data_IF_848138290684
#
_entry.id   IF_848138290684
#
_cell.length_a   1.000
_cell.length_b   1.000
_cell.length_c   1.000
_cell.angle_alpha   90.00
_cell.angle_beta   90.00
_cell.angle_gamma   90.00
#
_symmetry.space_group_name_H-M   'P 1'
#
loop_
_entity.id
_entity.type
_entity.pdbx_description
1 polymer ?
#
# COMPACT_ATOMS: atom_id res chain seq x y z
N UNK A 1 -12.78 -17.14 8.86
CA UNK A 1 -12.36 -16.15 9.78
C UNK A 1 -10.98 -16.08 9.95
N UNK A 2 -9.90 -16.61 9.78
CA UNK A 2 -8.29 -16.64 9.51
C UNK A 2 -7.75 -15.64 8.61
N UNK A 3 -8.11 -15.34 7.79
CA UNK A 3 -7.72 -14.49 6.50
C UNK A 3 -7.55 -12.94 6.90
N UNK A 4 -8.74 -12.55 7.59
CA UNK A 4 -8.94 -10.92 8.50
C UNK A 4 -8.04 -11.06 9.62
N UNK A 5 -8.30 -11.81 10.70
CA UNK A 5 -6.89 -12.20 11.54
C UNK A 5 -5.45 -11.97 11.33
N UNK A 6 -5.15 -12.26 10.12
CA UNK A 6 -3.80 -12.44 9.56
C UNK A 6 -3.61 -11.04 9.12
N UNK A 7 -4.37 -10.49 8.16
CA UNK A 7 -4.03 -9.03 7.50
C UNK A 7 -3.94 -7.87 8.48
N UNK A 8 -5.43 -8.07 9.64
CA UNK A 8 -5.36 -6.86 10.82
C UNK A 8 -3.78 -7.50 11.39
N UNK A 9 -2.96 -8.04 11.62
CA UNK A 9 -2.01 -8.63 12.41
C UNK A 9 -0.95 -8.07 11.49
N UNK A 10 -0.84 -8.36 10.26
CA UNK A 10 0.59 -8.13 9.25
C UNK A 10 0.59 -6.30 9.21
N UNK A 11 -0.63 -6.16 9.25
CA UNK A 11 -0.83 -4.34 9.42
C UNK A 11 -0.21 -3.97 10.49
N UNK A 12 -0.80 -5.04 11.67
CA UNK A 12 -0.92 -3.86 13.03
C UNK A 12 1.32 -4.23 13.23
N UNK A 13 1.50 -5.45 12.74
CA UNK A 13 3.07 -4.99 12.33
C UNK A 13 3.76 -4.46 11.93
N UNK A 14 3.32 -4.47 10.91
CA UNK A 14 4.34 -3.15 9.77
C UNK A 14 3.87 -1.83 10.30
N UNK A 15 3.15 -1.16 11.00
CA UNK A 15 2.96 -0.16 11.57
C UNK A 15 4.10 -0.19 12.65
N UNK A 16 3.61 -1.64 13.73
CA UNK A 16 4.73 -1.34 14.76
C UNK A 16 6.32 -0.88 14.63
N UNK A 17 6.64 -1.79 13.02
CA UNK A 17 8.02 -1.68 12.84
C UNK A 17 8.16 -0.01 12.63
N UNK A 18 7.61 0.58 11.80
CA UNK A 18 7.31 2.42 11.37
C UNK A 18 7.48 2.62 12.95
N UNK A 19 6.77 2.54 13.95
CA UNK A 19 7.18 3.01 15.09
C UNK A 19 8.40 3.33 15.76
N UNK A 20 8.86 1.56 15.63
CA UNK A 20 10.30 1.79 16.93
C UNK A 20 10.94 1.95 16.20
N UNK A 21 11.00 1.88 14.17
CA UNK A 21 12.24 2.67 13.56
C UNK A 21 12.16 4.06 13.33
N UNK A 22 11.33 5.21 13.51
CA UNK A 22 10.83 6.30 13.71
C UNK A 22 11.34 6.61 15.21
N UNK A 23 10.82 5.72 16.07
CA UNK A 23 11.70 6.18 17.70
C UNK A 23 13.40 6.08 18.32
N UNK A 24 13.64 5.17 17.23
CA UNK A 24 15.25 5.33 17.48
C UNK A 24 16.00 6.31 16.49
N UNK A 25 15.38 6.77 15.47
CA UNK A 25 16.29 7.73 14.26
C UNK A 25 15.98 8.87 15.50
N UNK A 26 15.00 9.08 15.63
CA UNK A 26 14.44 10.32 16.76
C UNK A 26 15.64 10.45 17.90
N UNK A 27 15.85 9.24 18.49
CA UNK A 27 16.86 9.11 19.75
C UNK A 27 18.65 9.48 19.36
N UNK A 28 18.85 9.05 17.86
CA UNK A 28 20.07 9.63 17.22
C UNK A 28 20.12 10.90 16.99
N UNK A 29 18.93 11.73 15.98
CA UNK A 29 18.67 12.78 15.88
C UNK A 29 19.07 13.60 17.74
N UNK A 30 18.42 13.41 18.54
CA UNK A 30 18.62 13.75 19.93
C UNK A 30 19.80 13.88 20.19
N UNK A 31 20.69 12.94 20.15
CA UNK A 31 21.50 12.21 20.36
C UNK A 31 22.82 13.26 19.73
N UNK A 32 22.82 13.70 18.52
CA UNK A 32 23.70 14.55 17.93
C UNK A 32 23.52 16.30 18.41
N UNK A 33 22.23 16.44 18.48
CA UNK A 33 21.85 17.97 18.83
C UNK A 33 22.24 18.11 20.28
N UNK A 34 22.24 16.93 21.03
CA UNK A 34 23.23 17.12 22.41
C UNK A 34 24.42 17.48 22.31
N UNK A 35 25.19 16.57 21.21
CA UNK A 35 27.02 16.37 21.07
C UNK A 35 26.98 17.94 20.54
N UNK A 36 26.23 18.53 19.91
CA UNK A 36 26.44 20.03 19.16
C UNK A 36 26.24 20.64 20.38
N UNK A 37 25.32 20.58 20.71
CA UNK A 37 24.92 22.41 22.29
C UNK A 37 26.35 22.05 23.44
N UNK A 38 26.65 20.35 23.41
CA UNK A 38 27.70 20.06 24.33
C UNK A 38 28.93 20.93 23.84
N UNK A 39 29.20 20.83 22.60
CA UNK A 39 30.52 21.28 21.90
C UNK A 39 30.35 23.16 21.70
N UNK A 40 29.49 23.45 21.52
CA UNK A 40 29.01 24.84 21.47
C UNK A 40 29.18 25.52 23.06
N UNK A 41 28.50 24.47 24.13
CA UNK A 41 29.05 25.52 25.10
C UNK A 41 30.57 25.44 25.61
N UNK A 42 31.09 24.19 25.57
CA UNK A 42 32.55 23.82 25.39
C UNK A 42 33.75 25.50 25.11
N UNK A 43 32.72 25.45 23.66
CA UNK A 43 33.56 26.60 23.30
C UNK A 43 33.37 28.20 23.51
N UNK A 44 31.95 28.15 23.94
CA UNK A 44 31.51 29.81 24.58
C UNK A 44 32.49 29.48 25.91
N UNK A 45 33.01 28.41 26.69
CA UNK A 45 33.23 28.92 27.71
C UNK A 45 34.50 29.15 28.10
N UNK A 46 35.12 27.96 26.96
CA UNK A 46 36.82 28.60 27.11
C UNK A 46 37.16 29.74 26.15
N UNK A 47 36.16 30.52 25.11
CA UNK A 47 35.74 31.60 24.64
C UNK A 47 35.70 32.73 25.64
N UNK A 48 35.38 32.68 27.29
CA UNK A 48 35.93 33.21 27.99
C UNK A 48 36.45 33.72 28.84
N UNK A 49 37.97 32.24 28.93
CA UNK A 49 38.88 32.22 29.59
C UNK A 49 40.03 32.79 28.63
N UNK A 50 39.50 32.70 27.56
CA UNK A 50 41.15 32.86 26.59
C UNK A 50 40.84 34.58 26.02
N UNK A 51 41.70 35.48 25.95
CA UNK A 51 41.44 37.21 25.54
C UNK A 51 42.02 37.00 24.35
N UNK A 52 42.41 36.19 23.10
CA UNK A 52 43.08 36.18 22.12
C UNK A 52 42.29 35.61 20.88
N UNK A 53 42.28 37.27 20.20
CA UNK A 53 42.69 37.44 18.70
C UNK A 53 42.79 37.03 17.39
N UNK A 54 41.69 35.73 17.50
CA UNK A 54 41.16 35.39 15.95
C UNK A 54 39.64 35.04 15.72
N UNK A 55 38.80 36.28 15.86
CA UNK A 55 37.22 35.72 15.22
C UNK A 55 36.73 35.08 14.28
N UNK A 56 38.27 35.29 13.20
CA UNK A 56 37.42 34.44 11.98
C UNK A 56 38.12 32.47 12.34
N UNK A 57 39.04 31.89 13.35
CA UNK A 57 38.91 30.96 13.49
C UNK A 57 37.92 30.61 14.53
N UNK A 58 37.74 31.41 14.94
CA UNK A 58 36.62 31.07 16.49
C UNK A 58 35.57 30.96 15.24
N UNK A 59 34.94 31.74 14.25
CA UNK A 59 33.34 31.46 13.66
C UNK A 59 33.68 30.12 13.08
N UNK A 60 35.11 29.28 12.61
CA UNK A 60 35.28 28.41 11.98
C UNK A 60 35.29 27.27 12.82
N UNK A 61 35.59 27.08 14.08
CA UNK A 61 35.27 26.18 14.91
C UNK A 61 34.23 25.87 15.38
N UNK A 62 33.32 27.07 15.72
CA UNK A 62 31.52 27.20 16.09
C UNK A 62 30.90 26.87 14.76
N UNK A 63 32.05 26.96 13.39
CA UNK A 63 30.50 26.73 12.10
C UNK A 63 30.15 25.01 11.98
N UNK A 64 32.31 24.82 12.37
CA UNK A 64 32.76 22.89 11.56
C UNK A 64 31.17 22.33 12.64
N UNK A 65 30.75 22.16 13.97
CA UNK A 65 30.20 21.35 14.79
C UNK A 65 28.85 21.26 13.77
N UNK A 66 28.25 22.65 13.38
CA UNK A 66 27.06 23.33 12.95
C UNK A 66 26.91 22.14 11.51
N UNK A 67 27.82 22.49 10.82
CA UNK A 67 27.94 21.89 9.45
C UNK A 67 27.72 20.38 9.56
N UNK A 68 28.50 19.82 10.71
CA UNK A 68 28.41 18.12 10.75
C UNK A 68 27.16 17.80 11.46
N UNK A 69 26.51 18.43 12.57
CA UNK A 69 25.33 18.24 12.53
C UNK A 69 24.38 18.31 11.65
N UNK A 70 24.35 19.42 10.91
CA UNK A 70 23.63 19.18 9.48
C UNK A 70 23.82 17.80 8.78
N UNK A 71 24.99 17.35 8.50
CA UNK A 71 25.30 16.26 7.54
C UNK A 71 24.88 14.78 8.45
N UNK A 72 24.87 14.96 9.61
CA UNK A 72 24.64 13.85 10.71
C UNK A 72 23.28 14.01 10.78
N UNK A 73 22.07 15.02 10.77
CA UNK A 73 20.87 14.30 10.61
C UNK A 73 20.19 14.52 9.42
N UNK A 74 20.88 14.71 8.24
CA UNK A 74 20.38 14.32 7.16
C UNK A 74 20.67 13.07 6.37
N UNK A 75 22.18 12.52 6.80
CA UNK A 75 22.42 11.12 6.83
C UNK A 75 21.25 10.10 7.69
N UNK A 76 20.74 10.76 8.93
CA UNK A 76 19.70 9.58 9.39
C UNK A 76 18.59 9.76 8.94
N UNK A 77 18.12 11.05 8.40
CA UNK A 77 16.36 10.69 7.19
C UNK A 77 16.64 9.77 6.58
N UNK A 78 18.46 10.31 5.70
CA UNK A 78 18.10 9.45 4.43
C UNK A 78 17.94 8.01 4.54
N UNK A 79 18.82 7.91 5.64
CA UNK A 79 18.96 6.04 6.53
C UNK A 79 17.56 5.21 6.78
N UNK A 80 17.07 6.53 7.60
CA UNK A 80 15.52 5.98 7.35
C UNK A 80 14.65 5.95 6.86
N UNK A 81 14.81 6.67 5.68
CA UNK A 81 13.94 6.60 4.43
C UNK A 81 14.18 5.39 3.66
N UNK A 82 15.30 4.99 3.66
CA UNK A 82 15.77 3.85 2.73
C UNK A 82 15.46 2.64 3.98
N UNK A 83 15.19 2.47 5.05
CA UNK A 83 14.89 1.48 5.56
C UNK A 83 13.23 1.33 5.50
N UNK A 84 12.63 2.59 5.58
CA UNK A 84 11.42 2.78 5.32
C UNK A 84 10.54 1.67 4.07
N UNK A 85 11.53 2.15 2.89
CA UNK A 85 11.37 1.63 1.70
C UNK A 85 11.58 0.06 1.53
N UNK A 86 12.66 -0.28 1.97
CA UNK A 86 12.98 -1.70 2.01
C UNK A 86 11.95 -1.90 3.11
N UNK A 87 11.23 -2.22 3.88
CA UNK A 87 10.07 -2.33 4.59
C UNK A 87 8.88 -2.32 3.90
N UNK A 88 8.54 -1.07 3.21
CA UNK A 88 7.72 -1.02 2.44
C UNK A 88 7.38 -1.87 0.75
N UNK A 89 8.59 -2.46 0.61
CA UNK A 89 8.87 -3.39 -0.47
C UNK A 89 8.17 -4.94 -0.03
N UNK A 90 9.14 -5.09 1.58
CA UNK A 90 8.63 -6.55 1.88
C UNK A 90 6.85 -7.01 2.39
N UNK A 91 6.22 -5.30 2.63
CA UNK A 91 4.89 -5.51 3.16
C UNK A 91 4.07 -5.25 2.02
N UNK A 92 4.63 -4.41 0.40
CA UNK A 92 3.94 -5.00 -0.61
C UNK A 92 4.08 -5.72 -1.08
N UNK A 93 4.87 -7.10 -1.38
CA UNK A 93 4.94 -8.61 -1.51
C UNK A 93 4.17 -9.57 -0.52
N UNK A 94 4.09 -9.29 0.56
CA UNK A 94 3.29 -9.67 1.13
C UNK A 94 1.63 -9.49 0.78
N UNK A 95 1.30 -8.09 0.86
CA UNK A 95 -0.29 -7.79 0.37
C UNK A 95 -0.55 -8.40 -1.17
N UNK A 96 0.46 -8.13 -1.84
CA UNK A 96 0.39 -9.39 -3.19
C UNK A 96 0.07 -10.41 -3.13
N UNK A 97 0.80 -11.53 -2.13
CA UNK A 97 0.56 -12.91 -1.88
C UNK A 97 -0.78 -12.84 -1.34
N UNK A 98 -1.42 -12.09 -0.47
CA UNK A 98 -2.72 -12.43 0.64
C UNK A 98 -3.08 -12.05 -0.78
N UNK A 99 -3.70 -10.96 -1.64
CA UNK A 99 -4.48 -10.77 -2.81
C UNK A 99 -4.91 -11.94 -3.19
N UNK A 100 -3.41 -12.61 -3.75
CA UNK A 100 -3.35 -13.69 -4.63
C UNK A 100 -4.15 -15.20 -4.46
N UNK A 101 -4.15 -14.99 -3.11
CA UNK A 101 -4.22 -16.31 -2.56
C UNK A 101 -6.06 -15.91 -2.83
N UNK A 102 -6.45 -14.77 -2.31
CA UNK A 102 -7.73 -14.22 -2.03
C UNK A 102 -8.42 -14.51 -3.39
N UNK A 103 -7.84 -13.79 -3.98
CA UNK A 103 -8.16 -14.48 -6.08
C UNK A 103 -8.36 -15.73 -6.25
N UNK A 104 -7.31 -16.54 -6.19
CA UNK A 104 -7.62 -18.17 -5.94
C UNK A 104 -8.45 -18.85 -5.50
N UNK A 105 -8.74 -18.25 -3.96
CA UNK A 105 -9.96 -19.08 -3.26
C UNK A 105 -11.11 -18.21 -4.18
N UNK A 106 -11.35 -17.46 -4.39
CA UNK A 106 -12.74 -16.89 -5.38
C UNK A 106 -13.02 -17.77 -6.38
N UNK A 107 -11.60 -18.29 -7.26
CA UNK A 107 -11.84 -18.81 -8.51
C UNK A 107 -12.20 -20.07 -8.54
N UNK A 108 -11.68 -20.78 -7.36
CA UNK A 108 -11.95 -21.86 -6.41
C UNK A 108 -13.01 -22.47 -6.18
N UNK A 109 -13.99 -21.42 -6.04
CA UNK A 109 -15.45 -21.28 -5.52
C UNK A 109 -16.06 -21.35 -7.04
N UNK A 110 -15.78 -20.52 -7.76
CA UNK A 110 -16.66 -20.59 -9.02
C UNK A 110 -16.20 -21.69 -9.86
N UNK A 111 -14.92 -22.29 -9.63
CA UNK A 111 -15.18 -23.40 -10.46
C UNK A 111 -16.06 -24.74 -9.92
N UNK A 112 -16.47 -24.54 -8.62
CA UNK A 112 -17.78 -25.42 -8.11
C UNK A 112 -18.63 -25.07 -8.83
N UNK A 113 -19.17 -23.93 -8.75
CA UNK A 113 -20.42 -22.86 -9.75
C UNK A 113 -20.69 -23.41 -10.93
N UNK A 114 -19.41 -23.69 -11.47
CA UNK A 114 -19.13 -23.97 -13.30
C UNK A 114 -19.35 -25.63 -13.34
N UNK A 115 -19.20 -26.21 -12.18
CA UNK A 115 -19.12 -27.73 -12.22
C UNK A 115 -20.58 -27.58 -12.17
N UNK A 116 -21.23 -27.49 -10.66
CA UNK A 116 -23.03 -26.85 -10.84
C UNK A 116 -23.87 -26.61 -11.86
N UNK A 117 -23.38 -25.61 -12.61
CA UNK A 117 -24.09 -25.67 -13.82
C UNK A 117 -23.64 -26.37 -15.03
N UNK A 118 -22.86 -27.15 -15.16
CA UNK A 118 -22.75 -28.12 -15.87
C UNK A 118 -23.38 -29.42 -15.64
N UNK A 119 -23.72 -29.98 -14.45
CA UNK A 119 -24.73 -30.53 -14.01
C UNK A 119 -26.11 -30.14 -14.18
N UNK A 120 -26.18 -29.07 -14.07
CA UNK A 120 -27.45 -28.45 -14.32
C UNK A 120 -28.21 -28.24 -15.82
N UNK A 121 -27.12 -27.75 -16.80
CA UNK A 121 -27.25 -28.05 -18.04
C UNK A 121 -27.89 -29.21 -18.74
N UNK A 122 -26.67 -30.34 -17.93
CA UNK A 122 -27.23 -31.69 -18.67
C UNK A 122 -28.27 -32.14 -18.47
N UNK A 123 -28.75 -31.88 -17.27
CA UNK A 123 -30.14 -32.72 -15.96
C UNK A 123 -31.08 -31.37 -16.94
N UNK A 124 -31.75 -30.63 -17.37
CA UNK A 124 -32.45 -29.74 -18.07
C UNK A 124 -32.24 -30.04 -19.55
N UNK A 125 -31.43 -30.17 -20.18
CA UNK A 125 -31.33 -30.75 -21.47
C UNK A 125 -32.10 -32.10 -21.77
N UNK A 126 -31.55 -33.08 -20.67
CA UNK A 126 -32.63 -34.36 -20.80
C UNK A 126 -33.61 -34.37 -20.53
N UNK A 127 -33.85 -33.64 -19.78
CA UNK A 127 -35.64 -33.11 -19.10
C UNK A 127 -36.03 -32.85 -20.47
N UNK A 128 -35.97 -31.60 -21.14
CA UNK A 128 -36.21 -31.25 -22.32
C UNK A 128 -36.20 -32.09 -23.74
N UNK A 129 -35.25 -32.55 -23.92
CA UNK A 129 -35.32 -33.63 -25.02
C UNK A 129 -36.60 -35.11 -24.59
N UNK A 130 -36.25 -35.30 -23.41
CA UNK A 130 -37.41 -36.61 -22.82
C UNK A 130 -38.68 -36.02 -23.37
N UNK A 131 -39.21 -34.14 -23.18
CA UNK A 131 -40.21 -34.25 -23.07
C UNK A 131 -40.59 -34.00 -24.83
N UNK A 132 -39.67 -33.81 -25.54
CA UNK A 132 -40.06 -33.28 -26.63
C UNK A 132 -39.82 -35.00 -27.53
N UNK A 133 -39.24 -35.87 -27.20
CA UNK A 133 -39.93 -37.22 -27.51
C UNK A 133 -40.53 -38.00 -27.16
N UNK A 134 -41.13 -37.37 -26.13
CA UNK A 134 -42.96 -38.07 -25.56
C UNK A 134 -44.43 -37.58 -26.34
N UNK A 135 -44.03 -36.27 -25.81
CA UNK A 135 -45.19 -35.41 -26.26
C UNK A 135 -45.85 -36.18 -28.05
N UNK A 136 -45.48 -36.38 -28.78
CA UNK A 136 -45.36 -36.15 -30.11
C UNK A 136 -45.57 -37.81 -30.34
N UNK A 137 -45.89 -38.46 -29.38
CA UNK A 137 -45.94 -40.03 -29.23
C UNK A 137 -47.16 -40.60 -29.08
N UNK A 138 -48.04 -39.43 -27.99
CA UNK A 138 -49.23 -39.53 -27.18
C UNK A 138 -49.66 -40.75 -26.07
N UNK A 139 -47.75 -41.48 -26.02
CA UNK A 139 -47.57 -41.80 -24.81
C UNK A 139 -47.91 -41.12 -23.36
N UNK A 140 -48.22 -39.92 -23.00
CA UNK A 140 -48.45 -39.05 -21.94
C UNK A 140 -49.84 -39.09 -21.20
N UNK A 141 -50.14 -40.07 -22.10
CA UNK A 141 -51.68 -40.10 -21.92
C UNK A 141 -53.15 -39.23 -21.93
N UNK A 142 -52.29 -38.08 -22.36
CA UNK A 142 -53.09 -36.33 -22.59
C UNK A 142 -53.51 -36.11 -24.17
N UNK A 143 -54.75 -35.49 -24.59
CA UNK A 143 -54.38 -34.82 -25.69
C UNK A 143 -53.76 -34.51 -25.89
N UNK A 144 -53.16 -34.05 -26.91
CA UNK A 144 -52.41 -33.24 -27.30
C UNK A 144 -52.74 -32.63 -28.31
N UNK A 145 -53.09 -31.00 -28.28
CA UNK A 145 -53.40 -30.36 -30.00
C UNK A 145 -52.53 -30.01 -30.76
N UNK A 146 -53.18 -30.11 -32.30
CA UNK A 146 -51.91 -30.28 -33.38
C UNK A 146 -51.11 -28.78 -33.22
N UNK A 147 -51.15 -27.79 -32.62
CA UNK A 147 -50.51 -26.23 -32.08
C UNK A 147 -49.37 -27.21 -31.32
N UNK A 148 -49.92 -27.77 -30.31
CA UNK A 148 -48.59 -28.17 -29.36
C UNK A 148 -47.92 -29.09 -29.85
N UNK A 149 -48.37 -30.26 -30.48
CA UNK A 149 -47.36 -30.89 -31.51
C UNK A 149 -46.37 -29.97 -32.40
N UNK A 150 -46.48 -29.27 -33.21
CA UNK A 150 -45.89 -28.52 -34.09
C UNK A 150 -44.88 -27.72 -32.80
N UNK A 151 -45.15 -27.09 -31.94
CA UNK A 151 -44.27 -26.50 -31.17
C UNK A 151 -43.29 -27.40 -30.33
N UNK A 152 -43.35 -28.97 -30.23
CA UNK A 152 -42.80 -30.06 -29.62
C UNK A 152 -41.74 -30.13 -30.70
N UNK A 153 -41.92 -29.97 -32.31
CA UNK A 153 -40.75 -30.60 -33.09
C UNK A 153 -39.63 -29.40 -33.66
N UNK A 154 -39.87 -28.55 -33.02
CA UNK A 154 -38.87 -27.03 -32.91
C UNK A 154 -37.67 -27.15 -31.60
N UNK A 155 -36.79 -29.16 -31.94
CA UNK A 155 -35.60 -29.02 -31.39
C UNK A 155 -34.79 -28.03 -31.19
N UNK A 156 -34.60 -27.24 -32.36
CA UNK A 156 -33.34 -26.69 -32.99
C UNK A 156 -33.17 -25.65 -32.04
N UNK A 157 -34.11 -24.77 -32.23
CA UNK A 157 -34.36 -23.54 -31.25
C UNK A 157 -34.50 -23.84 -29.68
N UNK A 158 -35.11 -25.12 -29.54
CA UNK A 158 -35.06 -25.51 -27.78
C UNK A 158 -33.24 -25.72 -27.59
N UNK A 159 -32.82 -25.96 -28.35
CA UNK A 159 -30.89 -26.40 -28.34
C UNK A 159 -30.47 -25.18 -27.70
N UNK A 160 -30.68 -24.37 -28.84
CA UNK A 160 -29.84 -23.09 -29.06
C UNK A 160 -29.51 -22.21 -27.91
N UNK A 161 -31.44 -22.26 -27.35
CA UNK A 161 -31.86 -21.42 -26.22
C UNK A 161 -31.14 -22.03 -25.05
N UNK A 162 -31.23 -23.37 -24.57
CA UNK A 162 -30.12 -24.24 -23.54
C UNK A 162 -29.02 -24.18 -23.28
N UNK A 163 -27.84 -24.03 -24.80
CA UNK A 163 -26.94 -23.90 -24.77
C UNK A 163 -26.50 -22.06 -24.71
N UNK A 164 -27.24 -20.99 -25.26
CA UNK A 164 -27.31 -19.81 -24.76
C UNK A 164 -27.32 -19.39 -23.29
N UNK A 165 -28.58 -19.97 -22.69
CA UNK A 165 -28.53 -19.82 -21.02
C UNK A 165 -27.05 -19.99 -20.55
N UNK A 166 -26.68 -21.18 -20.76
CA UNK A 166 -25.77 -21.96 -20.43
C UNK A 166 -24.30 -20.74 -20.53
N UNK A 167 -23.90 -20.56 -21.77
CA UNK A 167 -23.08 -19.91 -21.94
C UNK A 167 -23.29 -18.18 -21.17
N UNK A 168 -24.43 -18.07 -21.15
CA UNK A 168 -24.98 -16.76 -20.30
C UNK A 168 -24.68 -16.87 -18.76
N UNK A 169 -25.08 -18.12 -17.84
CA UNK A 169 -24.22 -18.30 -16.74
C UNK A 169 -22.80 -18.60 -16.97
N UNK A 170 -22.07 -19.30 -17.55
CA UNK A 170 -20.81 -18.94 -16.94
C UNK A 170 -20.10 -17.91 -17.39
N UNK A 171 -20.56 -17.37 -18.16
CA UNK A 171 -19.67 -16.12 -18.77
C UNK A 171 -20.10 -14.90 -17.41
N UNK A 172 -21.37 -14.88 -16.89
CA UNK A 172 -21.45 -14.14 -15.59
C UNK A 172 -20.46 -14.17 -14.51
N UNK A 173 -20.34 -15.53 -14.68
CA UNK A 173 -19.08 -16.20 -13.06
C UNK A 173 -18.01 -15.43 -13.44
N UNK A 174 -17.40 -15.52 -14.93
CA UNK A 174 -16.16 -15.31 -15.27
C UNK A 174 -15.89 -13.56 -14.84
N UNK A 175 -17.03 -12.55 -15.46
CA UNK A 175 -17.34 -11.52 -15.09
C UNK A 175 -17.30 -10.85 -14.06
N UNK A 176 -17.87 -11.75 -13.00
CA UNK A 176 -17.34 -11.88 -11.57
C UNK A 176 -16.44 -11.46 -10.92
N UNK A 177 -15.48 -12.87 -11.49
CA UNK A 177 -14.11 -12.82 -10.81
C UNK A 177 -13.20 -11.72 -11.14
N UNK A 178 -13.72 -11.70 -12.80
CA UNK A 178 -12.48 -10.41 -13.09
C UNK A 178 -12.60 -9.20 -12.06
N UNK A 179 -14.18 -8.34 -12.09
CA UNK A 179 -14.62 -7.63 -11.52
C UNK A 179 -14.01 -7.49 -10.08
N UNK A 180 -13.87 -8.83 -9.84
CA UNK A 180 -13.19 -8.91 -8.23
C UNK A 180 -12.02 -8.70 -7.99
N UNK A 181 -11.54 -8.86 -8.87
CA UNK A 181 -9.58 -9.13 -9.90
C UNK A 181 -9.53 -7.90 -9.43
N UNK A 182 -10.16 -7.12 -10.69
CA UNK A 182 -10.22 -5.45 -10.95
C UNK A 182 -10.12 -4.64 -9.71
N UNK A 183 -11.05 -5.03 -8.88
CA UNK A 183 -11.73 -4.38 -7.68
C UNK A 183 -9.97 -4.72 -6.47
N UNK A 184 -9.89 -5.41 -5.78
CA UNK A 184 -8.67 -5.93 -5.56
C UNK A 184 -7.31 -5.28 -5.68
N UNK A 185 -6.88 -5.49 -6.90
CA UNK A 185 -5.71 -4.34 -7.87
C UNK A 185 -5.74 -3.23 -7.59
N UNK A 186 -6.91 -2.56 -7.66
CA UNK A 186 -7.15 -1.20 -7.37
C UNK A 186 -6.91 -0.34 -6.09
N UNK A 187 -7.65 -1.74 -5.07
CA UNK A 187 -7.64 -1.17 -3.59
C UNK A 187 -6.08 -1.51 -3.44
N UNK A 188 -5.15 -2.51 -3.65
CA UNK A 188 -4.09 -2.65 -3.24
C UNK A 188 -3.01 -1.92 -3.62
N UNK A 189 -3.34 -1.20 -5.04
CA UNK A 189 -2.44 0.11 -5.63
C UNK A 189 -2.50 1.43 -4.83
N UNK A 190 -3.92 2.00 -4.68
CA UNK A 190 -4.26 2.97 -3.97
C UNK A 190 -3.97 2.76 -2.37
N UNK A 191 -3.61 1.77 -1.64
CA UNK A 191 -3.18 1.37 -0.34
C UNK A 191 -1.84 1.90 -0.47
N UNK A 192 -1.26 0.70 -1.14
CA UNK A 192 0.45 1.05 -1.04
C UNK A 192 0.32 2.13 -1.41
N UNK A 193 -0.06 3.19 -2.39
CA UNK A 193 0.48 4.97 -2.79
C UNK A 193 -0.31 4.99 -1.30
N UNK A 194 -1.13 5.35 -0.97
CA UNK A 194 -1.30 6.13 0.24
C UNK A 194 -0.26 5.89 1.62
N UNK A 195 -0.08 4.45 1.64
CA UNK A 195 1.03 4.19 2.58
C UNK A 195 2.48 4.99 2.54
N UNK A 196 3.45 4.77 1.08
CA UNK A 196 4.17 5.17 0.74
C UNK A 196 4.16 7.00 1.01
N UNK A 197 2.80 7.74 0.12
CA UNK A 197 2.86 9.14 0.23
C UNK A 197 3.11 9.33 2.02
N UNK A 198 2.12 8.79 2.73
CA UNK A 198 2.07 9.25 4.07
C UNK A 198 3.49 8.81 5.22
N UNK A 199 3.71 7.57 5.18
CA UNK A 199 5.06 7.40 6.30
C UNK A 199 6.52 7.62 5.34
N UNK A 200 6.50 7.86 3.98
CA UNK A 200 8.05 7.77 3.56
C UNK A 200 8.05 9.33 2.89
N UNK A 201 7.35 9.67 1.65
CA UNK A 201 7.49 11.37 1.31
C UNK A 201 6.94 12.51 2.24
N UNK A 202 5.83 11.90 2.70
CA UNK A 202 5.28 13.32 3.86
C UNK A 202 5.57 13.36 4.92
N UNK A 203 6.28 12.32 5.36
CA UNK A 203 7.44 12.21 6.68
C UNK A 203 8.48 13.33 5.85
N UNK A 204 9.17 12.23 5.39
CA UNK A 204 10.51 13.12 4.43
C UNK A 204 10.75 14.24 4.56
N UNK A 205 9.27 14.90 3.87
CA UNK A 205 9.35 16.35 3.37
C UNK A 205 9.32 17.22 4.71
N UNK A 206 8.51 16.67 5.65
CA UNK A 206 8.12 17.60 6.96
C UNK A 206 9.91 17.66 7.74
N UNK A 207 10.58 16.34 7.65
CA UNK A 207 11.68 16.25 8.87
C UNK A 207 12.81 17.15 7.71
N UNK A 208 12.92 16.86 6.57
CA UNK A 208 13.57 17.85 5.84
C UNK A 208 13.79 19.35 6.16
N UNK A 209 12.52 19.48 5.88
CA UNK A 209 11.96 21.37 6.18
C UNK A 209 12.37 21.48 7.60
N UNK A 210 12.04 20.72 8.44
CA UNK A 210 12.45 20.98 9.95
C UNK A 210 14.01 21.09 10.25
N UNK A 211 14.67 20.01 9.81
CA UNK A 211 15.71 20.13 10.09
C UNK A 211 16.41 21.70 9.05
N UNK A 212 16.34 21.91 8.08
CA UNK A 212 16.48 23.08 7.20
C UNK A 212 16.47 24.54 8.07
N UNK A 213 15.15 24.56 8.59
CA UNK A 213 14.61 25.81 9.61
C UNK A 213 15.14 25.54 10.74
N UNK A 214 15.92 24.17 11.54
CA UNK A 214 16.39 24.09 12.76
C UNK A 214 17.61 24.72 12.68
N UNK A 215 18.92 24.48 11.36
CA UNK A 215 20.14 24.67 10.69
C UNK A 215 19.98 26.54 10.62
N UNK A 216 18.90 26.91 9.59
CA UNK A 216 18.94 28.28 9.86
C UNK A 216 18.85 29.01 10.86
N UNK A 217 17.78 28.84 11.96
CA UNK A 217 17.93 29.08 12.80
C UNK A 217 19.22 29.67 14.13
N UNK A 218 20.09 28.46 13.77
CA UNK A 218 21.39 28.09 14.47
C UNK A 218 22.71 29.06 13.66
N UNK A 219 22.48 29.35 12.10
CA UNK A 219 23.35 30.07 11.45
C UNK A 219 23.04 31.59 11.69
N UNK A 220 21.64 32.09 11.73
CA UNK A 220 21.55 32.96 12.52
C UNK A 220 21.83 33.82 13.96
N UNK A 221 21.96 33.01 14.64
CA UNK A 221 22.29 32.81 15.81
C UNK A 221 24.19 33.13 15.88
N UNK A 222 24.58 32.53 14.93
CA UNK A 222 26.23 32.22 15.35
C UNK A 222 26.62 33.67 13.77
N UNK A 223 25.75 33.99 13.02
CA UNK A 223 25.48 35.49 12.40
C UNK A 223 25.83 36.65 13.47
N UNK A 224 24.62 36.48 13.80
CA UNK A 224 24.40 37.90 15.02
C UNK A 224 25.10 37.71 16.06
N UNK A 225 26.15 36.78 16.74
CA UNK A 225 26.87 36.59 17.72
C UNK A 225 28.23 37.72 16.81
N UNK A 226 28.71 37.59 15.35
CA UNK A 226 29.82 38.05 14.48
C UNK A 226 29.02 39.61 14.77
N UNK A 227 28.17 40.16 14.45
CA UNK A 227 27.93 41.29 14.23
C UNK A 227 27.97 41.88 15.44
N UNK A 228 26.85 41.41 16.85
CA UNK A 228 27.32 42.02 17.98
C UNK A 228 28.85 42.84 18.52
N UNK A 229 29.89 42.12 18.12
CA UNK A 229 31.17 41.74 18.26
C UNK A 229 31.68 43.09 17.40
N UNK A 230 31.65 43.09 15.90
CA UNK A 230 32.41 44.21 15.50
C UNK A 230 32.58 45.59 16.41
N UNK A 231 33.44 46.25 16.37
CA UNK A 231 34.02 47.28 16.96
C UNK A 231 33.01 48.29 15.65
N UNK A 232 32.10 49.16 16.62
CA UNK A 232 31.32 50.57 15.95
C UNK A 232 32.80 51.46 15.13
N UNK A 233 32.80 51.33 13.73
CA UNK A 233 34.18 52.44 13.59
C UNK A 233 33.82 53.92 13.50
N UNK A 234 35.06 54.23 14.70
CA UNK A 234 35.44 55.43 14.67
C UNK A 234 36.17 56.01 13.24
#
# INVERSE_FOLDING_TARGET
>A
MDSKRIRDSEISQFEQFIRELNKYFKMKSIGSIQQYYNVEKKLNFDNELDDIKNEKERFQMSRQPLEDLHDDLMKFETELENQLEENMDDFERMLLTLTDEFIQAIEAKVAICRKAEDEYYEKVSNHCFHLLDKVPLEEMGVEVTPQLCEMFEDKESLTEVLADCHAGHTSSFYSKVDNIRERCQSWLKEVLLGFRNTYIEGRRRARVFEIHHFMETQWDKLNSTKLSRSPSAK
#
